data_IF_472102023288
#
_entry.id   IF_472102023288
#
_cell.length_a   1.000
_cell.length_b   1.000
_cell.length_c   1.000
_cell.angle_alpha   90.00
_cell.angle_beta   90.00
_cell.angle_gamma   90.00
#
_symmetry.space_group_name_H-M   'P 1'
#
loop_
_entity.id
_entity.type
_entity.pdbx_description
1 polymer ?
#
# COMPACT_ATOMS: atom_id res chain seq x y z
N UNK A 1 15.10 32.53 14.83
CA UNK A 1 14.71 32.05 13.48
C UNK A 1 16.12 32.10 12.58
N UNK A 2 17.19 32.33 12.75
CA UNK A 2 18.28 32.35 11.62
C UNK A 2 19.19 30.99 12.14
N UNK A 3 18.88 30.90 13.19
CA UNK A 3 20.12 29.02 13.86
C UNK A 3 18.95 28.19 13.33
N UNK A 4 17.41 28.53 13.33
CA UNK A 4 17.00 26.99 12.58
C UNK A 4 16.76 26.89 10.83
N UNK A 5 16.83 28.04 10.37
CA UNK A 5 17.30 27.91 8.96
C UNK A 5 18.97 27.23 7.99
N UNK A 6 19.95 27.60 9.57
CA UNK A 6 20.90 26.90 9.05
C UNK A 6 21.06 25.63 9.53
N UNK A 7 20.69 25.21 10.30
CA UNK A 7 20.55 23.67 11.07
C UNK A 7 20.04 22.99 9.55
N UNK A 8 18.71 23.41 9.01
CA UNK A 8 18.02 22.80 7.70
C UNK A 8 19.11 22.69 6.88
N UNK A 9 19.76 24.14 6.46
CA UNK A 9 21.03 23.83 5.49
C UNK A 9 21.73 23.15 5.45
N UNK A 10 22.34 23.12 6.95
CA UNK A 10 23.72 22.15 6.97
C UNK A 10 23.17 20.42 6.72
N UNK A 11 21.97 20.39 7.75
CA UNK A 11 21.43 18.78 7.13
C UNK A 11 21.39 18.79 5.73
N UNK A 12 21.01 19.43 4.63
CA UNK A 12 21.13 19.67 3.39
C UNK A 12 22.11 19.19 2.81
N UNK A 13 23.12 19.83 3.33
CA UNK A 13 24.67 19.72 2.95
C UNK A 13 24.92 18.28 3.18
N UNK A 14 24.80 18.23 4.46
CA UNK A 14 25.27 16.78 5.01
C UNK A 14 24.82 15.64 3.86
N UNK A 15 23.25 15.46 3.66
CA UNK A 15 22.32 14.79 3.55
C UNK A 15 22.81 14.44 1.72
N UNK A 16 23.22 15.50 0.82
CA UNK A 16 24.21 15.65 -0.50
C UNK A 16 25.41 15.25 -0.59
N UNK A 17 26.02 15.24 0.96
CA UNK A 17 27.38 14.54 0.71
C UNK A 17 27.06 13.39 0.69
N UNK A 18 26.33 12.72 1.52
CA UNK A 18 26.28 11.18 1.32
C UNK A 18 25.88 10.33 -0.17
N UNK A 19 24.47 11.23 -0.25
CA UNK A 19 24.31 11.06 -1.60
C UNK A 19 25.74 10.87 -3.28
N UNK A 20 26.21 12.01 -2.50
CA UNK A 20 27.56 12.45 -3.60
C UNK A 20 28.54 10.59 -3.09
N UNK A 21 28.83 10.25 -1.72
CA UNK A 21 29.54 9.85 -1.42
C UNK A 21 29.39 8.10 -1.44
N UNK A 22 28.11 8.10 -1.49
CA UNK A 22 26.97 6.83 -2.38
C UNK A 22 27.31 6.30 -3.93
N UNK A 23 27.70 7.65 -4.39
CA UNK A 23 27.42 7.30 -5.98
C UNK A 23 29.21 7.24 -6.32
N UNK A 24 29.65 8.08 -5.76
CA UNK A 24 31.41 8.16 -6.02
C UNK A 24 32.20 6.94 -5.55
N UNK A 25 31.50 6.27 -4.61
CA UNK A 25 32.22 5.10 -4.15
C UNK A 25 31.53 3.85 -4.09
N UNK A 26 30.50 3.75 -4.74
CA UNK A 26 29.40 2.63 -5.70
C UNK A 26 28.92 1.78 -4.30
N UNK A 27 28.74 2.85 -2.86
CA UNK A 27 28.32 1.81 -1.56
C UNK A 27 27.12 1.98 -1.26
N UNK A 28 26.27 1.30 -0.39
CA UNK A 28 24.83 1.54 -0.02
C UNK A 28 24.96 2.14 1.30
N UNK A 29 24.02 3.32 1.64
CA UNK A 29 24.07 3.93 2.33
C UNK A 29 22.50 4.29 3.09
N UNK A 30 22.19 3.91 4.00
CA UNK A 30 20.91 3.88 4.92
C UNK A 30 21.23 5.08 6.13
N UNK A 31 20.12 5.82 5.88
CA UNK A 31 20.06 7.01 6.59
C UNK A 31 18.99 6.94 7.23
N UNK A 32 18.76 6.91 8.90
CA UNK A 32 17.41 6.52 9.86
C UNK A 32 17.44 8.18 10.13
N UNK A 33 16.16 8.43 10.00
CA UNK A 33 15.58 9.66 10.61
C UNK A 33 14.38 9.37 10.90
N UNK A 34 13.99 10.36 12.40
CA UNK A 34 12.90 10.13 12.87
C UNK A 34 11.44 11.25 12.71
N UNK A 35 10.23 10.81 12.49
CA UNK A 35 9.34 11.72 11.50
C UNK A 35 9.10 13.06 12.72
N UNK A 36 8.63 13.60 12.30
CA UNK A 36 7.95 15.32 12.78
C UNK A 36 7.01 14.14 14.00
N UNK A 37 6.76 15.75 14.60
CA UNK A 37 5.60 15.24 15.71
C UNK A 37 4.11 15.27 14.97
N UNK A 38 3.44 14.34 14.23
CA UNK A 38 2.35 14.97 13.89
C UNK A 38 1.43 13.97 14.98
N UNK A 39 0.52 13.90 14.52
CA UNK A 39 -1.18 13.12 15.80
C UNK A 39 -0.90 11.32 15.55
N UNK A 40 -1.06 10.99 16.49
CA UNK A 40 -0.55 9.40 16.50
C UNK A 40 -1.18 8.65 15.92
N UNK A 41 -2.85 8.90 15.79
CA UNK A 41 -3.84 8.53 15.35
C UNK A 41 -3.58 7.79 13.43
N UNK A 42 -2.33 9.40 12.98
CA UNK A 42 -2.09 8.76 10.87
C UNK A 42 -1.04 8.48 10.96
N UNK A 43 -1.31 7.67 10.00
CA UNK A 43 -0.06 6.64 9.40
C UNK A 43 0.69 7.83 9.07
N UNK A 44 2.11 7.91 8.93
CA UNK A 44 2.77 8.43 8.26
C UNK A 44 3.19 8.73 6.89
N UNK A 45 3.66 9.60 6.38
CA UNK A 45 3.61 10.16 5.27
C UNK A 45 4.88 10.35 4.78
N UNK A 46 5.77 10.66 3.86
CA UNK A 46 7.09 11.41 3.20
C UNK A 46 6.85 12.83 3.77
N UNK A 47 5.97 13.04 3.90
CA UNK A 47 6.06 14.79 4.67
C UNK A 47 6.09 14.72 5.71
N UNK A 48 5.60 13.59 6.82
CA UNK A 48 6.10 13.57 7.87
C UNK A 48 7.46 13.24 8.52
N UNK A 49 9.01 12.99 7.46
CA UNK A 49 10.06 13.08 7.82
C UNK A 49 10.35 14.56 8.12
N UNK A 50 11.16 14.33 9.16
CA UNK A 50 11.66 15.16 9.88
C UNK A 50 13.19 15.99 9.27
N UNK A 51 13.18 17.41 9.41
CA UNK A 51 13.75 18.11 8.26
C UNK A 51 13.69 18.82 7.30
N UNK A 52 14.53 18.98 6.43
CA UNK A 52 13.89 19.16 5.13
C UNK A 52 13.64 18.40 4.23
N UNK A 53 12.75 18.83 2.96
CA UNK A 53 12.42 18.03 1.83
C UNK A 53 13.80 17.27 0.93
N UNK A 54 14.90 17.60 1.48
CA UNK A 54 16.11 16.88 0.68
C UNK A 54 16.58 15.99 0.76
N UNK A 55 16.31 15.52 2.12
CA UNK A 55 16.39 13.79 2.51
C UNK A 55 15.35 12.94 1.41
N UNK A 56 14.29 12.78 1.25
CA UNK A 56 13.16 11.97 0.65
C UNK A 56 13.35 12.62 -0.96
N UNK A 57 14.17 13.98 -1.66
CA UNK A 57 14.50 14.02 -3.21
C UNK A 57 15.71 13.02 -3.15
N UNK A 58 17.16 13.10 -2.44
CA UNK A 58 18.27 12.78 -2.59
C UNK A 58 17.97 11.48 -2.67
N UNK A 59 17.10 10.38 -1.89
CA UNK A 59 17.29 8.99 -1.23
C UNK A 59 16.69 8.35 -2.70
N UNK A 60 16.99 7.30 -3.19
CA UNK A 60 16.49 6.21 -3.93
C UNK A 60 15.31 5.68 -3.43
N UNK A 61 15.06 5.19 -2.41
CA UNK A 61 14.40 4.54 -1.54
C UNK A 61 13.87 5.32 -0.25
N UNK A 62 12.64 5.58 -0.04
CA UNK A 62 11.84 5.83 0.73
C UNK A 62 11.45 4.70 1.91
N UNK A 63 11.40 4.69 2.97
CA UNK A 63 11.11 3.68 3.92
C UNK A 63 10.39 3.82 5.03
N UNK A 64 9.13 3.53 5.20
CA UNK A 64 8.55 3.89 6.45
C UNK A 64 8.02 2.98 7.34
N UNK A 65 8.65 2.57 8.28
CA UNK A 65 7.80 1.73 9.76
C UNK A 65 6.96 2.26 9.80
N UNK A 66 5.25 2.05 9.90
CA UNK A 66 4.18 2.33 10.39
C UNK A 66 3.73 1.25 11.97
N UNK A 67 3.54 1.58 12.42
CA UNK A 67 3.23 1.47 13.97
C UNK A 67 1.48 1.78 13.84
N UNK A 68 0.55 1.20 13.54
CA UNK A 68 -1.06 1.41 13.20
C UNK A 68 -1.12 0.72 14.63
N UNK A 69 -1.08 1.34 16.01
CA UNK A 69 -1.80 0.94 17.39
C UNK A 69 -3.47 0.54 17.12
N UNK A 70 -3.80 -0.23 17.33
CA UNK A 70 -5.22 -0.71 17.77
C UNK A 70 -5.99 -0.44 18.80
N UNK A 71 -6.75 0.07 19.09
CA UNK A 71 -7.66 0.76 20.61
C UNK A 71 -7.88 -0.62 21.11
N UNK A 72 -7.76 -2.17 20.47
CA UNK A 72 -8.58 -3.57 20.94
C UNK A 72 -7.47 -4.58 21.11
N UNK A 73 -6.00 -3.95 20.19
CA UNK A 73 -4.87 -5.47 20.17
C UNK A 73 -3.55 -5.26 19.91
N UNK A 74 -2.88 -6.23 19.58
CA UNK A 74 -0.94 -5.68 19.45
C UNK A 74 -1.34 -4.97 18.19
N UNK A 75 -0.79 -3.99 18.10
CA UNK A 75 -0.83 -2.98 16.70
C UNK A 75 0.14 -3.61 15.65
N UNK A 76 -0.96 -3.19 14.35
CA UNK A 76 0.15 -4.01 12.88
C UNK A 76 0.76 -3.21 12.34
N UNK A 77 2.62 -3.93 12.61
CA UNK A 77 3.42 -3.40 12.12
C UNK A 77 3.77 -3.44 10.87
N UNK A 78 3.74 -2.74 9.75
CA UNK A 78 4.01 -3.29 8.38
C UNK A 78 5.38 -1.93 8.00
N UNK A 79 6.11 -2.50 6.87
CA UNK A 79 7.07 -1.53 6.36
C UNK A 79 6.50 -1.22 4.62
N UNK A 80 6.28 0.12 4.57
CA UNK A 80 5.69 1.02 3.32
C UNK A 80 7.15 1.37 2.60
N UNK A 81 6.77 1.10 1.33
CA UNK A 81 8.05 1.34 0.65
C UNK A 81 7.03 2.66 -0.36
N UNK A 82 7.73 4.09 0.46
CA UNK A 82 6.55 5.16 -0.35
C UNK A 82 7.67 6.25 -1.69
N UNK A 83 8.94 4.96 -1.46
CA UNK A 83 9.63 5.99 -2.74
C UNK A 83 10.28 4.66 -3.17
N UNK A 84 10.45 4.19 -4.74
CA UNK A 84 11.51 3.68 -4.99
C UNK A 84 12.28 4.25 -6.52
N UNK A 85 13.43 3.99 -7.03
CA UNK A 85 13.77 5.22 -8.10
C UNK A 85 13.97 4.14 -9.28
N UNK A 86 14.01 2.93 -9.02
CA UNK A 86 14.67 2.18 -9.88
C UNK A 86 13.66 1.57 -11.04
N UNK A 87 12.28 1.11 -10.77
CA UNK A 87 11.46 0.96 -10.99
C UNK A 87 10.35 1.39 -10.82
N UNK A 88 10.04 2.52 -10.31
CA UNK A 88 9.16 3.04 -9.52
C UNK A 88 8.05 2.05 -8.51
N UNK A 89 8.17 0.65 -8.21
CA UNK A 89 7.08 -0.35 -7.48
C UNK A 89 7.37 0.36 -5.94
N UNK A 90 6.13 0.43 -5.55
CA UNK A 90 5.72 0.41 -4.07
C UNK A 90 4.71 -0.16 -3.74
N UNK A 91 4.88 -0.48 -2.20
CA UNK A 91 3.82 -1.40 -1.48
C UNK A 91 3.74 -1.65 0.04
N UNK A 92 3.41 -2.51 0.60
CA UNK A 92 3.21 -2.29 2.02
C UNK A 92 3.51 -4.03 2.06
N UNK A 93 4.67 -4.03 3.26
CA UNK A 93 5.17 -5.56 3.72
C UNK A 93 4.68 -5.72 5.40
N UNK A 94 3.28 -6.98 5.33
CA UNK A 94 3.04 -6.41 7.29
C UNK A 94 4.17 -7.37 7.75
N UNK A 95 4.30 -6.25 9.01
CA UNK A 95 5.58 -7.28 10.18
C UNK A 95 4.97 -7.69 11.15
N UNK A 96 5.92 -9.14 11.02
CA UNK A 96 5.57 -9.93 12.48
C UNK A 96 6.56 -9.86 13.75
N UNK A 97 6.38 -9.76 15.05
CA UNK A 97 7.57 -10.06 15.67
C UNK A 97 7.39 -11.33 16.34
N UNK A 98 8.78 -12.06 15.82
CA UNK A 98 9.11 -13.41 17.06
C UNK A 98 9.89 -13.20 18.32
N UNK A 99 9.29 -12.90 18.89
CA UNK A 99 9.99 -13.06 20.58
C UNK A 99 11.05 -14.31 20.65
N UNK A 100 10.68 -14.87 19.78
CA UNK A 100 11.90 -16.04 20.00
C UNK A 100 13.28 -15.49 19.28
N UNK A 101 13.10 -14.79 18.16
CA UNK A 101 14.49 -14.55 17.60
C UNK A 101 15.01 -12.71 17.81
N UNK A 102 13.86 -12.40 18.45
CA UNK A 102 13.60 -10.27 18.38
C UNK A 102 14.28 -9.96 17.20
N UNK A 103 13.44 -10.62 16.12
CA UNK A 103 13.46 -10.16 14.61
C UNK A 103 11.90 -9.81 14.28
N UNK A 104 11.99 -8.73 13.34
CA UNK A 104 10.50 -8.73 12.24
C UNK A 104 10.71 -9.40 11.12
N UNK A 105 9.79 -10.35 10.91
CA UNK A 105 9.37 -11.02 9.29
C UNK A 105 8.02 -10.86 9.06
N UNK A 106 8.32 -11.30 7.76
CA UNK A 106 6.61 -11.24 7.14
C UNK A 106 5.85 -12.16 7.60
N UNK A 107 4.89 -12.22 8.14
CA UNK A 107 3.83 -13.26 8.89
C UNK A 107 3.84 -14.40 7.85
N UNK A 108 3.94 -15.89 9.16
CA UNK A 108 4.52 -16.95 7.64
C UNK A 108 2.40 -17.05 7.52
N UNK A 109 2.40 -17.13 6.36
CA UNK A 109 1.08 -17.58 5.76
C UNK A 109 1.12 -19.42 6.03
N UNK A 110 0.34 -19.29 7.30
CA UNK A 110 0.21 -21.07 7.04
C UNK A 110 -0.83 -21.85 5.92
N UNK A 111 0.08 -22.94 5.53
CA UNK A 111 -0.81 -23.01 4.23
C UNK A 111 -2.28 -24.12 5.46
N UNK A 112 -3.13 -23.96 4.60
CA UNK A 112 -4.03 -24.51 5.31
C UNK A 112 -4.56 -26.21 4.97
N UNK A 113 -4.23 -26.87 5.60
CA UNK A 113 -4.43 -27.85 5.48
C UNK A 113 -5.59 -27.95 5.05
N UNK A 114 -6.36 -28.53 3.66
CA UNK A 114 -7.42 -29.23 2.86
C UNK A 114 -7.86 -30.29 3.58
N UNK A 115 -8.85 -29.91 4.12
CA UNK A 115 -10.14 -31.00 4.77
C UNK A 115 -10.20 -32.18 4.29
N UNK A 116 -9.47 -33.48 4.67
CA UNK A 116 -9.30 -34.81 4.30
C UNK A 116 -11.36 -35.15 4.34
N UNK A 117 -11.53 -35.26 3.05
CA UNK A 117 -12.97 -35.59 2.93
C UNK A 117 -12.86 -36.89 3.52
N UNK A 118 -14.28 -37.67 4.21
CA UNK A 118 -14.54 -38.95 4.13
C UNK A 118 -15.26 -39.25 3.09
N UNK A 119 -15.11 -40.09 2.65
CA UNK A 119 -16.37 -40.87 1.65
C UNK A 119 -16.87 -41.67 1.78
N UNK A 120 -18.10 -42.04 2.63
CA UNK A 120 -18.31 -43.16 3.46
C UNK A 120 -19.24 -44.04 2.15
N UNK A 121 -19.18 -45.22 2.01
CA UNK A 121 -19.50 -46.00 0.67
C UNK A 121 -20.75 -46.72 1.29
N UNK A 122 -21.79 -46.39 0.48
CA UNK A 122 -22.83 -47.01 0.53
C UNK A 122 -23.18 -46.99 -1.15
N UNK A 123 -23.70 -48.48 -2.06
CA UNK A 123 -24.71 -48.88 -2.64
C UNK A 123 -25.00 -50.21 -2.79
N UNK A 124 -25.80 -50.65 -3.41
CA UNK A 124 -27.31 -50.49 -3.78
C UNK A 124 -28.23 -50.77 -3.74
N UNK A 125 -29.51 -50.96 -3.54
CA UNK A 125 -30.46 -51.92 -3.88
C UNK A 125 -31.85 -50.84 -5.68
N UNK A 126 -32.11 -52.31 -6.11
CA UNK A 126 -33.15 -51.72 -7.27
C UNK A 126 -34.59 -51.16 -6.62
N UNK A 127 -35.57 -51.13 -7.41
CA UNK A 127 -36.55 -50.89 -8.10
C UNK A 127 -37.51 -50.52 -8.15
N UNK A 128 -38.46 -50.07 -8.63
CA UNK A 128 -38.44 -49.17 -10.28
C UNK A 128 -40.35 -49.41 -10.99
N UNK A 129 -40.24 -48.14 -11.56
CA UNK A 129 -41.72 -47.84 -12.62
C UNK A 129 -42.44 -46.54 -13.14
N UNK A 130 -42.44 -47.07 -14.45
CA UNK A 130 -43.23 -46.09 -15.28
C UNK A 130 -43.43 -44.25 -14.90
N UNK A 131 -43.77 -43.38 -15.72
CA UNK A 131 -43.55 -42.65 -16.35
C UNK A 131 -45.01 -42.10 -16.38
N UNK A 132 -45.66 -40.46 -15.88
CA UNK A 132 -45.99 -39.48 -17.10
C UNK A 132 -46.16 -38.49 -16.24
N UNK A 133 -46.00 -37.01 -17.56
CA UNK A 133 -46.40 -35.93 -17.18
C UNK A 133 -45.68 -34.92 -16.26
N UNK A 134 -45.87 -33.51 -15.82
CA UNK A 134 -46.18 -32.57 -16.88
C UNK A 134 -45.37 -31.33 -16.57
N UNK A 135 -45.16 -30.39 -17.40
CA UNK A 135 -44.58 -28.87 -17.27
C UNK A 135 -45.02 -28.48 -18.06
N UNK A 136 -45.33 -26.53 -17.77
CA UNK A 136 -45.47 -25.55 -18.37
C UNK A 136 -44.48 -24.23 -17.45
N UNK A 137 -43.41 -24.20 -18.60
CA UNK A 137 -42.95 -22.81 -18.71
C UNK A 137 -43.18 -21.82 -17.65
N UNK A 138 -42.01 -21.17 -17.15
CA UNK A 138 -41.87 -20.08 -16.26
C UNK A 138 -41.11 -19.33 -17.13
N UNK A 139 -41.29 -17.80 -17.56
CA UNK A 139 -40.29 -16.83 -18.73
C UNK A 139 -39.04 -16.44 -18.26
N UNK A 140 -38.37 -16.16 -19.47
CA UNK A 140 -37.58 -14.80 -19.18
C UNK A 140 -37.50 -13.36 -20.33
N UNK A 141 -37.31 -12.60 -19.38
CA UNK A 141 -36.62 -11.75 -20.08
C UNK A 141 -35.24 -10.82 -18.96
N UNK A 142 -34.16 -10.72 -19.47
CA UNK A 142 -33.24 -9.98 -20.32
C UNK A 142 -33.36 -8.31 -19.72
N UNK A 143 -32.81 -7.52 -19.72
CA UNK A 143 -32.36 -6.37 -19.24
C UNK A 143 -30.69 -6.48 -19.45
N UNK A 144 -29.50 -6.15 -20.14
CA UNK A 144 -29.44 -5.04 -20.69
C UNK A 144 -28.58 -4.26 -20.48
N UNK A 145 -27.59 -3.83 -20.66
CA UNK A 145 -26.43 -2.27 -20.68
C UNK A 145 -26.93 -1.65 -21.08
N UNK A 146 -26.77 -0.09 -20.63
CA UNK A 146 -26.69 0.74 -21.91
C UNK A 146 -25.76 1.72 -21.06
N UNK A 147 -24.69 2.90 -22.34
CA UNK A 147 -23.37 3.53 -22.15
C UNK A 147 -23.87 4.56 -22.57
N UNK A 148 -23.07 5.46 -21.99
CA UNK A 148 -22.47 7.28 -22.16
C UNK A 148 -23.87 8.13 -22.56
N UNK A 149 -23.56 9.65 -21.60
CA UNK A 149 -23.87 10.65 -22.53
C UNK A 149 -22.81 11.81 -22.07
N UNK A 150 -22.20 12.50 -23.23
CA UNK A 150 -21.61 14.22 -22.69
C UNK A 150 -22.74 14.96 -23.25
N UNK A 151 -22.63 16.41 -22.51
CA UNK A 151 -23.05 17.72 -23.47
C UNK A 151 -21.56 18.30 -23.37
N UNK A 152 -21.64 19.61 -24.34
CA UNK A 152 -20.26 20.35 -24.27
C UNK A 152 -20.41 21.99 -24.31
N UNK A 153 -19.39 22.73 -24.20
CA UNK A 153 -18.98 24.14 -24.65
C UNK A 153 -19.91 25.11 -24.11
N UNK A 154 -18.91 25.91 -23.64
CA UNK A 154 -19.24 27.51 -23.79
C UNK A 154 -17.64 28.89 -23.96
N UNK A 155 -17.82 29.70 -24.45
CA UNK A 155 -16.58 30.16 -25.37
C UNK A 155 -16.72 31.65 -24.75
N UNK A 156 -15.54 32.43 -24.64
CA UNK A 156 -14.63 33.50 -24.10
C UNK A 156 -16.30 34.91 -24.22
N UNK A 157 -15.10 36.36 -23.94
CA UNK A 157 -13.52 36.92 -24.28
C UNK A 157 -12.68 37.51 -23.60
N UNK A 158 -11.97 38.17 -24.19
CA UNK A 158 -10.91 38.62 -23.76
C UNK A 158 -10.87 40.26 -23.50
N UNK A 159 -10.10 40.87 -22.56
CA UNK A 159 -8.85 41.65 -22.28
C UNK A 159 -9.30 43.12 -21.20
N UNK A 160 -8.29 44.11 -21.44
CA UNK A 160 -7.16 44.00 -22.02
C UNK A 160 -6.02 44.84 -20.37
N UNK A 161 -4.85 44.97 -20.84
CA UNK A 161 -3.82 45.53 -20.49
C UNK A 161 -3.37 46.41 -19.25
N UNK A 162 -2.17 46.42 -19.23
CA UNK A 162 -1.18 47.20 -18.47
C UNK A 162 -1.49 48.58 -18.17
N UNK A 163 -0.43 49.65 -17.08
CA UNK A 163 0.73 49.91 -17.64
C UNK A 163 2.08 48.50 -16.86
#
# INVERSE_FOLDING_TARGET
EQLSVDRLALQDYIVGTFRKFATDNNCHVTLIIHPRKEDEERELQTSSIFGSAKASQEADNVLILQDRKLTTGPGRRYLQVSKNRFDGDVGIFPLEFSKTCLTFSNPVKSKTRVKKVKEDTEEPVQKSGAAAGEVPKKQRPQKQSNKSTKPALNVLPDGPNKP
#
